data_IF_078767594148
#
_entry.id   IF_078767594148
#
_cell.length_a   1.000
_cell.length_b   1.000
_cell.length_c   1.000
_cell.angle_alpha   90.00
_cell.angle_beta   90.00
_cell.angle_gamma   90.00
#
_symmetry.space_group_name_H-M   'P 1'
#
loop_
_entity.id
_entity.type
_entity.pdbx_description
1 polymer ?
#
# COMPACT_ATOMS: atom_id res chain seq x y z
N UNK A 1 15.03 0.76 -20.76
CA UNK A 1 14.27 -0.42 -19.05
C UNK A 1 14.71 -1.49 -19.45
N UNK A 2 15.00 -2.37 -18.56
CA UNK A 2 15.64 -3.80 -18.93
C UNK A 2 14.87 -4.96 -19.57
N UNK A 3 12.89 -4.80 -19.79
CA UNK A 3 12.13 -5.13 -19.96
C UNK A 3 12.28 -5.21 -21.81
N UNK A 4 12.23 -3.73 -21.66
CA UNK A 4 12.05 -3.68 -22.94
C UNK A 4 13.27 -3.57 -23.75
N UNK A 5 14.85 -3.96 -23.26
CA UNK A 5 15.93 -3.33 -23.91
C UNK A 5 16.82 -4.70 -23.90
N UNK A 6 16.03 -5.97 -23.08
CA UNK A 6 16.55 -7.48 -22.97
C UNK A 6 15.24 -8.70 -24.06
N UNK A 7 14.04 -7.83 -23.41
CA UNK A 7 12.79 -9.05 -24.78
C UNK A 7 12.53 -8.10 -25.74
N UNK A 8 12.48 -6.40 -26.01
CA UNK A 8 11.40 -5.76 -26.83
C UNK A 8 10.20 -5.44 -26.55
N UNK A 9 9.59 -5.92 -25.07
CA UNK A 9 8.37 -5.60 -24.96
C UNK A 9 8.35 -5.29 -23.17
N UNK A 10 7.36 -4.36 -23.16
CA UNK A 10 7.08 -3.98 -21.84
C UNK A 10 6.52 -5.05 -20.60
N UNK A 11 7.45 -4.88 -19.71
CA UNK A 11 7.48 -6.42 -18.99
C UNK A 11 6.08 -6.83 -18.41
N UNK A 12 4.69 -5.71 -18.19
CA UNK A 12 3.62 -5.82 -17.81
C UNK A 12 3.00 -4.75 -18.41
N UNK A 13 1.37 -5.66 -19.04
CA UNK A 13 0.46 -4.30 -19.75
C UNK A 13 -0.33 -3.70 -18.58
N UNK A 14 -0.85 -3.75 -17.48
CA UNK A 14 -1.42 -3.22 -16.52
C UNK A 14 -0.74 -3.43 -15.04
N UNK A 15 -0.47 -1.92 -14.45
CA UNK A 15 0.66 -1.72 -13.35
C UNK A 15 -0.29 -1.03 -12.09
N UNK A 16 -0.88 -2.23 -11.46
CA UNK A 16 -2.02 -1.41 -10.12
C UNK A 16 -0.99 -0.85 -8.65
N UNK A 17 -0.67 0.56 -8.92
CA UNK A 17 -0.17 1.26 -7.88
C UNK A 17 -1.07 1.38 -6.44
N UNK A 18 -0.78 1.06 -5.21
CA UNK A 18 -1.15 1.32 -4.21
C UNK A 18 -0.55 2.19 -3.73
N UNK A 19 -1.37 3.00 -2.73
CA UNK A 19 -0.95 3.98 -1.82
C UNK A 19 0.13 3.25 -0.82
N UNK A 20 1.45 4.50 -0.73
CA UNK A 20 1.76 4.15 0.74
C UNK A 20 1.47 4.37 2.15
N UNK A 21 1.79 3.07 2.94
CA UNK A 21 1.19 3.18 4.45
C UNK A 21 1.99 4.39 5.25
N UNK A 22 1.00 5.28 5.65
CA UNK A 22 1.70 6.54 6.89
C UNK A 22 2.07 5.62 8.00
N UNK A 23 2.76 5.88 8.79
CA UNK A 23 2.29 5.89 10.17
C UNK A 23 1.69 7.04 10.87
N UNK A 24 1.88 7.12 12.49
CA UNK A 24 0.38 7.78 13.02
C UNK A 24 0.85 8.82 12.87
N UNK A 25 1.80 9.67 12.75
CA UNK A 25 2.26 10.91 12.22
C UNK A 25 2.48 11.16 11.34
N UNK A 26 1.96 10.46 10.16
CA UNK A 26 1.55 11.01 8.62
C UNK A 26 3.29 10.73 7.78
N UNK A 27 4.03 10.22 8.56
CA UNK A 27 5.34 9.51 7.82
C UNK A 27 5.32 8.33 6.85
N UNK A 28 6.03 8.35 6.02
CA UNK A 28 5.85 7.32 4.89
C UNK A 28 6.52 6.28 5.74
N UNK A 29 6.16 5.08 6.20
CA UNK A 29 6.71 3.70 6.66
C UNK A 29 7.80 3.26 6.16
N UNK A 30 9.01 3.32 6.59
CA UNK A 30 10.11 3.32 6.38
C UNK A 30 11.19 2.40 7.06
N UNK A 31 11.95 1.89 6.64
CA UNK A 31 13.04 1.05 7.55
C UNK A 31 13.84 2.33 8.05
N UNK A 32 14.47 3.00 7.47
CA UNK A 32 15.38 4.09 7.68
C UNK A 32 15.15 4.87 8.80
N UNK A 33 13.70 5.17 8.51
CA UNK A 33 12.95 6.02 9.54
C UNK A 33 12.47 4.97 10.85
N UNK A 34 12.57 4.06 11.03
CA UNK A 34 12.16 3.06 12.12
C UNK A 34 10.63 2.99 12.30
N UNK A 35 9.97 3.58 11.63
CA UNK A 35 8.14 2.85 11.80
C UNK A 35 7.68 1.94 11.00
N UNK A 36 8.50 0.62 11.08
CA UNK A 36 8.24 -0.62 10.62
C UNK A 36 7.54 -1.33 11.65
N UNK A 37 6.11 -1.94 11.22
CA UNK A 37 5.30 -2.78 12.42
C UNK A 37 5.77 -3.82 11.17
N UNK A 38 5.76 -4.70 12.13
CA UNK A 38 5.88 -5.68 12.38
C UNK A 38 4.29 -7.03 11.33
N UNK A 39 4.28 -7.51 10.42
CA UNK A 39 3.34 -7.82 9.82
C UNK A 39 2.60 -8.81 10.77
N UNK A 40 3.58 -9.90 11.39
CA UNK A 40 2.84 -10.92 12.24
C UNK A 40 2.78 -10.87 13.54
N UNK A 41 3.36 -9.36 13.89
CA UNK A 41 2.30 -9.03 15.18
C UNK A 41 0.76 -8.26 15.56
N UNK A 42 0.86 -8.27 14.07
CA UNK A 42 -0.93 -7.65 13.56
C UNK A 42 -1.62 -8.80 13.50
N UNK A 43 -1.03 -9.91 12.99
CA UNK A 43 -1.75 -11.32 12.07
C UNK A 43 -1.87 -11.76 13.52
N UNK A 44 -0.86 -12.09 14.89
CA UNK A 44 -0.85 -12.94 15.54
C UNK A 44 -2.02 -12.58 16.62
N UNK A 45 -2.79 -11.06 16.87
CA UNK A 45 -4.22 -10.71 17.09
C UNK A 45 -5.00 -10.64 16.69
N UNK A 46 -5.23 -11.25 15.52
CA UNK A 46 -6.59 -11.02 14.75
C UNK A 46 -6.80 -12.45 14.30
N UNK A 47 -8.14 -12.47 13.88
CA UNK A 47 -8.57 -13.53 12.87
C UNK A 47 -8.18 -13.50 11.21
N UNK A 48 -8.18 -14.76 10.64
CA UNK A 48 -7.94 -14.84 9.15
C UNK A 48 -8.66 -13.45 8.65
N UNK A 49 -10.27 -13.51 8.66
CA UNK A 49 -11.41 -12.72 8.51
C UNK A 49 -11.20 -11.40 8.84
N UNK A 50 -10.34 -10.98 9.90
CA UNK A 50 -10.15 -9.41 10.43
C UNK A 50 -8.99 -9.43 9.42
N UNK A 51 -8.01 -9.90 9.18
CA UNK A 51 -6.97 -9.40 8.38
C UNK A 51 -7.10 -9.14 6.46
N UNK A 52 -8.19 -10.08 5.90
CA UNK A 52 -8.68 -9.86 5.10
C UNK A 52 -9.38 -8.30 4.71
N UNK A 53 -10.19 -8.18 5.71
CA UNK A 53 -11.37 -7.09 6.08
C UNK A 53 -10.05 -5.88 6.41
N UNK A 54 -9.24 -6.06 6.99
CA UNK A 54 -8.12 -4.77 7.12
C UNK A 54 -7.62 -4.11 5.99
N UNK A 55 -7.30 -5.55 4.82
CA UNK A 55 -6.82 -4.84 4.03
C UNK A 55 -7.55 -4.14 2.61
N UNK A 56 -8.92 -4.64 2.79
CA UNK A 56 -9.99 -4.06 2.42
C UNK A 56 -10.59 -2.46 2.66
N UNK A 57 -10.58 -2.75 3.68
CA UNK A 57 -10.41 -1.27 4.49
C UNK A 57 -9.55 -0.36 4.58
N UNK A 58 -8.51 -0.76 4.60
CA UNK A 58 -7.28 0.19 4.48
C UNK A 58 -6.97 0.80 2.91
N UNK A 59 -7.33 -0.34 1.94
CA UNK A 59 -7.70 0.21 0.77
C UNK A 59 -8.39 0.63 0.34
N UNK A 60 -9.95 0.57 0.83
CA UNK A 60 -11.07 1.61 0.42
C UNK A 60 -11.18 2.96 1.48
N UNK A 61 -10.28 2.98 2.44
CA UNK A 61 -9.54 4.26 3.03
C UNK A 61 -8.58 5.06 2.11
N UNK A 62 -8.18 4.45 1.47
CA UNK A 62 -7.02 4.93 0.84
C UNK A 62 -7.69 5.66 -0.25
N UNK A 63 -8.35 4.73 -0.99
CA UNK A 63 -9.20 5.36 -1.98
C UNK A 63 -9.93 6.77 -1.81
N UNK A 64 -10.77 6.42 -0.40
CA UNK A 64 -11.65 7.78 -0.08
C UNK A 64 -10.71 9.01 0.03
N UNK A 65 -9.62 8.23 0.48
CA UNK A 65 -8.81 9.80 1.04
C UNK A 65 -8.34 10.54 -0.04
N UNK A 66 -7.57 9.67 -1.50
CA UNK A 66 -7.55 10.35 -2.64
C UNK A 66 -8.56 10.84 -3.42
N UNK A 67 -9.65 10.40 -3.17
CA UNK A 67 -10.46 10.82 -4.16
C UNK A 67 -11.23 12.55 -2.97
N UNK A 68 -11.03 12.75 -2.15
CA UNK A 68 -11.16 13.76 -1.03
C UNK A 68 -10.45 14.83 -1.57
N UNK A 69 -8.99 14.27 -1.30
CA UNK A 69 -8.10 15.18 -1.25
C UNK A 69 -7.86 15.95 -2.68
N UNK A 70 -8.29 15.29 -3.97
CA UNK A 70 -8.46 15.90 -4.97
C UNK A 70 -9.48 16.86 -5.57
N UNK A 71 -11.20 16.58 -4.48
CA UNK A 71 -11.82 17.00 -5.04
C UNK A 71 -12.35 18.93 -4.03
N UNK A 72 -10.79 18.81 -2.91
CA UNK A 72 -10.94 19.82 -2.53
C UNK A 72 -9.09 20.47 -2.94
N UNK A 73 -9.09 20.19 -3.99
CA UNK A 73 -8.04 21.05 -5.02
C UNK A 73 -8.61 21.79 -6.29
#
# INVERSE_FOLDING_TARGET
MPGLDLTGRLSFETVLLHGLQGDGGGHKTSKSWGSVINPLDVISGASLEVCDLLVLCVLYWCSLAVVSSTLTA
#
